data_IF_603557436591
#
_entry.id   IF_603557436591
#
_cell.length_a   1.000
_cell.length_b   1.000
_cell.length_c   1.000
_cell.angle_alpha   90.00
_cell.angle_beta   90.00
_cell.angle_gamma   90.00
#
_symmetry.space_group_name_H-M   'P 1'
#
loop_
_entity.id
_entity.type
_entity.pdbx_description
1 polymer ?
#
# COMPACT_ATOMS: atom_id res chain seq x y z
N UNK A 1 16.13 -31.11 -50.28
CA UNK A 1 17.88 -31.58 -50.11
C UNK A 1 17.94 -30.14 -49.47
N UNK A 2 19.06 -30.13 -47.90
CA UNK A 2 18.62 -30.63 -46.92
C UNK A 2 17.97 -29.93 -46.12
N UNK A 3 16.93 -30.31 -44.88
CA UNK A 3 16.86 -29.42 -43.56
C UNK A 3 18.14 -29.29 -42.70
N UNK A 4 18.35 -29.33 -42.02
CA UNK A 4 18.85 -29.73 -40.26
C UNK A 4 19.13 -28.22 -39.86
N UNK A 5 19.19 -28.04 -38.66
CA UNK A 5 18.32 -28.55 -37.19
C UNK A 5 18.84 -27.45 -36.28
N UNK A 6 18.14 -26.85 -35.19
CA UNK A 6 18.16 -26.59 -34.05
C UNK A 6 17.24 -25.87 -33.28
N UNK A 7 16.19 -26.95 -32.88
CA UNK A 7 15.67 -26.41 -31.92
C UNK A 7 16.55 -25.77 -30.45
N UNK A 8 16.26 -25.12 -30.21
CA UNK A 8 16.36 -24.45 -28.48
C UNK A 8 15.44 -23.91 -27.77
N UNK A 9 15.23 -24.53 -26.43
CA UNK A 9 13.55 -24.28 -25.41
C UNK A 9 14.29 -23.10 -25.13
N UNK A 10 13.73 -22.11 -24.18
CA UNK A 10 13.93 -21.34 -23.30
C UNK A 10 12.81 -21.28 -22.47
N UNK A 11 12.46 -22.63 -21.60
CA UNK A 11 11.67 -22.65 -20.44
C UNK A 11 11.92 -21.28 -19.54
N UNK A 12 10.64 -20.94 -19.13
CA UNK A 12 10.36 -20.73 -17.62
C UNK A 12 11.15 -19.16 -17.08
N UNK A 13 10.29 -18.03 -17.05
CA UNK A 13 10.29 -17.30 -16.03
C UNK A 13 9.27 -16.47 -15.94
N UNK A 14 8.02 -16.93 -15.17
CA UNK A 14 7.00 -16.00 -14.81
C UNK A 14 7.42 -15.63 -13.55
N UNK A 15 7.76 -14.28 -14.27
CA UNK A 15 7.71 -13.13 -12.79
C UNK A 15 6.18 -12.59 -12.33
N UNK A 16 5.86 -13.27 -11.54
CA UNK A 16 4.28 -12.86 -11.22
C UNK A 16 4.64 -12.10 -9.65
N UNK A 17 3.93 -11.22 -9.62
CA UNK A 17 3.37 -10.83 -8.66
C UNK A 17 4.48 -9.37 -8.01
N UNK A 18 4.51 -8.05 -8.82
CA UNK A 18 4.78 -6.83 -7.84
C UNK A 18 3.79 -6.37 -8.09
N UNK A 19 3.09 -5.95 -6.45
CA UNK A 19 1.90 -5.40 -5.62
C UNK A 19 1.88 -4.07 -6.33
N UNK A 20 1.14 -3.59 -6.62
CA UNK A 20 0.71 -1.96 -6.69
C UNK A 20 0.45 -1.70 -5.47
N UNK A 21 0.91 -0.50 -4.84
CA UNK A 21 0.36 -0.14 -3.95
C UNK A 21 -1.42 0.90 -4.23
N UNK A 22 -1.84 -0.07 -4.47
CA UNK A 22 -3.62 -0.26 -4.94
C UNK A 22 -3.87 -0.63 -2.97
N UNK A 23 -4.97 -0.09 -2.83
CA UNK A 23 -5.45 -0.73 -1.39
C UNK A 23 -7.01 -1.67 -2.28
N UNK A 24 -6.20 -3.08 -2.35
CA UNK A 24 -6.55 -4.24 -3.22
C UNK A 24 -5.64 -4.64 -4.17
N UNK A 25 -5.64 -5.86 -4.63
CA UNK A 25 -6.19 -6.98 -4.22
C UNK A 25 -5.11 -7.99 -4.36
N UNK A 26 -4.70 -8.99 -3.54
CA UNK A 26 -4.61 -10.20 -3.55
C UNK A 26 -4.70 -11.03 -2.07
N UNK A 27 -6.10 -11.51 -1.97
CA UNK A 27 -6.72 -12.44 -1.15
C UNK A 27 -5.31 -13.49 -0.47
N UNK A 28 -4.98 -12.95 0.33
CA UNK A 28 -3.89 -14.14 1.32
C UNK A 28 -5.07 -14.34 2.48
N UNK A 29 -4.52 -15.82 2.69
CA UNK A 29 -5.66 -15.97 3.51
C UNK A 29 -4.61 -15.70 5.10
N UNK A 30 -5.74 -14.86 6.33
CA UNK A 30 -4.71 -14.50 7.49
C UNK A 30 -4.45 -16.31 7.96
N UNK A 31 -3.31 -15.23 8.24
CA UNK A 31 -2.36 -16.29 9.34
C UNK A 31 -3.14 -16.40 10.55
N UNK A 32 -2.59 -17.47 11.07
CA UNK A 32 -2.75 -17.21 12.65
C UNK A 32 -2.79 -16.32 13.47
N UNK A 33 -1.50 -15.73 13.64
CA UNK A 33 -0.76 -13.99 13.77
C UNK A 33 -1.92 -13.29 13.33
N UNK A 34 -2.82 -13.11 12.79
CA UNK A 34 -3.36 -12.47 11.76
C UNK A 34 -5.10 -12.26 12.48
N UNK A 35 -5.47 -13.39 12.32
CA UNK A 35 -6.72 -13.98 13.16
C UNK A 35 -6.58 -13.72 14.72
N UNK A 36 -5.30 -13.98 15.55
CA UNK A 36 -5.24 -13.60 16.87
C UNK A 36 -4.79 -11.83 17.52
N UNK A 37 -4.56 -11.05 15.86
CA UNK A 37 -4.44 -9.60 16.29
C UNK A 37 -5.86 -9.20 15.75
N UNK A 38 -6.64 -9.59 14.96
CA UNK A 38 -7.76 -8.66 14.56
C UNK A 38 -9.02 -9.28 15.91
N UNK A 39 -8.52 -10.22 16.29
CA UNK A 39 -9.31 -10.32 17.75
C UNK A 39 -9.27 -9.01 18.65
N UNK A 40 -7.74 -9.21 18.93
CA UNK A 40 -6.84 -8.15 20.20
C UNK A 40 -7.56 -6.97 19.77
N UNK A 41 -7.38 -6.21 18.33
CA UNK A 41 -8.24 -5.18 18.05
C UNK A 41 -9.55 -4.91 17.81
N UNK A 42 -10.66 -5.77 18.02
CA UNK A 42 -11.84 -5.79 18.45
C UNK A 42 -12.58 -6.10 19.78
N UNK A 43 -11.18 -6.33 20.39
CA UNK A 43 -11.41 -6.47 21.83
C UNK A 43 -11.31 -5.17 22.52
N UNK A 44 -10.40 -4.59 22.07
CA UNK A 44 -10.55 -2.79 22.52
C UNK A 44 -11.50 -2.04 21.83
N UNK A 45 -11.81 -2.60 20.48
CA UNK A 45 -12.76 -1.62 19.62
C UNK A 45 -13.67 -2.43 19.34
N UNK A 46 -14.73 -2.66 19.82
CA UNK A 46 -16.28 -3.53 19.93
C UNK A 46 -16.74 -3.33 18.29
N UNK A 47 -16.84 -1.93 18.09
CA UNK A 47 -17.57 -1.60 16.90
C UNK A 47 -16.98 -1.81 15.64
N UNK A 48 -15.80 -2.55 15.47
CA UNK A 48 -15.02 -2.84 14.37
C UNK A 48 -16.06 -3.98 13.78
N UNK A 49 -16.14 -4.48 12.30
CA UNK A 49 -16.50 -5.44 11.44
C UNK A 49 -16.31 -7.01 12.55
N UNK A 50 -16.84 -8.11 12.27
CA UNK A 50 -16.78 -9.44 12.84
C UNK A 50 -15.56 -10.02 12.09
N UNK A 51 -15.67 -9.46 10.61
CA UNK A 51 -14.58 -10.65 9.60
C UNK A 51 -13.27 -8.85 9.40
N UNK A 52 -11.79 -9.59 9.18
CA UNK A 52 -10.99 -8.57 9.05
C UNK A 52 -11.03 -8.09 7.78
N UNK A 53 -10.56 -6.64 7.63
CA UNK A 53 -10.21 -5.92 6.56
C UNK A 53 -9.52 -6.52 5.99
N UNK A 54 -8.53 -6.06 4.42
CA UNK A 54 -7.62 -6.93 3.98
C UNK A 54 -6.09 -6.29 4.96
N UNK A 55 -5.36 -7.09 4.51
CA UNK A 55 -3.96 -7.07 5.02
C UNK A 55 -2.40 -6.52 4.46
N UNK A 56 -2.24 -5.61 4.07
CA UNK A 56 -1.10 -4.89 3.34
C UNK A 56 -0.03 -4.32 3.96
N UNK A 57 1.05 -4.06 3.14
CA UNK A 57 2.66 -3.62 3.73
C UNK A 57 2.54 -2.03 2.79
N UNK A 58 2.98 -1.35 3.25
CA UNK A 58 3.80 -0.40 2.70
C UNK A 58 5.02 -0.69 1.37
N UNK A 59 5.13 0.10 0.86
CA UNK A 59 5.93 -0.06 -0.27
C UNK A 59 6.34 -1.24 -1.59
N UNK A 60 7.72 -1.33 -1.53
CA UNK A 60 7.59 -2.51 -2.95
C UNK A 60 8.47 -3.39 -2.09
N UNK A 61 9.38 -3.14 -0.73
CA UNK A 61 10.36 -4.13 0.05
C UNK A 61 9.90 -4.24 1.19
N UNK A 62 10.58 -5.29 1.84
CA UNK A 62 10.06 -5.36 3.60
C UNK A 62 11.28 -4.66 4.28
N UNK A 63 12.06 -4.17 3.65
CA UNK A 63 12.87 -3.03 4.60
C UNK A 63 11.78 -1.67 4.59
N UNK A 64 11.03 -1.44 3.20
CA UNK A 64 10.54 -0.45 2.99
C UNK A 64 8.95 -0.50 3.34
N UNK A 65 8.84 -1.57 4.41
CA UNK A 65 7.77 -1.81 4.66
C UNK A 65 7.61 -1.51 6.04
N UNK A 66 8.98 -1.90 7.12
CA UNK A 66 9.48 -1.59 7.91
C UNK A 66 9.68 0.18 8.54
N UNK A 67 10.35 0.75 7.42
CA UNK A 67 10.90 2.27 7.82
C UNK A 67 9.43 2.87 7.83
N UNK A 68 8.58 2.52 6.89
CA UNK A 68 7.17 3.01 6.40
C UNK A 68 6.03 2.60 7.70
N UNK A 69 5.68 1.64 7.87
CA UNK A 69 5.86 1.21 9.24
C UNK A 69 5.88 1.89 10.29
N UNK A 70 7.13 1.80 10.66
CA UNK A 70 8.02 2.82 11.96
C UNK A 70 7.41 4.23 12.05
N UNK A 71 7.19 4.72 10.94
CA UNK A 71 6.85 5.93 10.62
C UNK A 71 5.56 6.19 10.93
N UNK A 72 4.41 4.96 10.77
CA UNK A 72 3.10 4.95 11.54
C UNK A 72 2.98 4.75 12.71
N UNK A 73 3.96 3.76 13.42
CA UNK A 73 3.96 3.75 14.26
C UNK A 73 3.95 5.00 15.47
N UNK A 74 5.04 5.65 15.20
CA UNK A 74 5.19 6.90 15.93
C UNK A 74 4.47 7.98 15.84
N UNK A 75 3.32 7.91 14.95
CA UNK A 75 2.52 8.69 14.15
C UNK A 75 2.80 9.99 13.50
N UNK A 76 4.12 9.92 12.27
CA UNK A 76 4.76 11.12 11.76
C UNK A 76 3.74 10.61 10.51
N UNK A 77 3.68 9.16 10.18
CA UNK A 77 2.62 8.81 8.82
C UNK A 77 1.51 8.89 8.89
N UNK A 78 0.65 9.94 8.69
CA UNK A 78 -0.91 9.64 8.76
C UNK A 78 -1.98 9.80 7.43
N UNK A 79 -0.58 9.69 6.11
CA UNK A 79 -1.20 9.88 5.06
C UNK A 79 -0.74 8.69 4.12
N UNK A 80 -1.38 8.53 2.73
CA UNK A 80 -0.56 7.98 1.67
C UNK A 80 -1.30 8.10 0.57
N UNK A 81 -0.53 7.89 -0.35
CA UNK A 81 -0.90 7.88 -1.83
C UNK A 81 -0.92 6.76 -2.56
N UNK A 82 -1.84 6.70 -3.70
CA UNK A 82 -2.20 5.98 -4.99
C UNK A 82 -2.23 6.07 -6.33
N UNK A 83 -2.29 5.49 -7.30
CA UNK A 83 -2.45 5.78 -8.64
C UNK A 83 -3.63 5.47 -8.88
N UNK A 84 -4.70 6.68 -9.15
CA UNK A 84 -6.16 6.14 -9.28
C UNK A 84 -6.09 5.46 -10.84
N UNK A 85 -4.94 5.07 -11.97
CA UNK A 85 -5.22 4.33 -12.74
C UNK A 85 -5.07 2.99 -12.72
N UNK A 86 -4.48 2.72 -11.57
CA UNK A 86 -4.27 0.66 -11.08
C UNK A 86 -5.50 0.66 -10.62
N UNK A 87 -6.58 1.02 -9.57
CA UNK A 87 -7.94 1.00 -9.80
C UNK A 87 -8.41 0.45 -10.76
N UNK A 88 -8.40 1.36 -12.00
CA UNK A 88 -9.62 1.66 -12.94
C UNK A 88 -8.89 0.05 -13.74
N UNK A 89 -7.63 -0.28 -14.11
CA UNK A 89 -7.29 -1.65 -14.19
C UNK A 89 -7.53 -2.48 -13.76
N UNK A 90 -7.36 -2.72 -12.62
CA UNK A 90 -7.65 -3.96 -11.71
C UNK A 90 -9.18 -3.97 -11.61
N UNK A 91 -9.83 -2.97 -11.89
CA UNK A 91 -11.42 -3.17 -11.69
C UNK A 91 -11.96 -2.93 -10.15
N UNK A 92 -11.02 -1.99 -9.20
CA UNK A 92 -10.73 -2.32 -7.78
C UNK A 92 -11.61 -0.71 -7.86
N UNK A 93 -12.93 -0.69 -6.51
CA UNK A 93 -13.28 0.79 -5.94
C UNK A 93 -12.09 1.48 -5.43
N UNK A 94 -12.09 2.51 -5.63
CA UNK A 94 -11.37 3.71 -4.91
C UNK A 94 -11.85 3.63 -3.28
N UNK A 95 -10.80 3.90 -2.42
CA UNK A 95 -10.87 3.33 -0.95
C UNK A 95 -11.80 4.80 -0.76
N UNK A 96 -12.68 4.36 0.69
CA UNK A 96 -14.21 5.38 1.20
C UNK A 96 -13.62 5.63 2.43
N UNK A 97 -13.77 6.87 2.95
CA UNK A 97 -14.00 7.15 4.19
C UNK A 97 -14.69 6.18 5.72
N UNK A 98 -13.82 5.66 6.67
CA UNK A 98 -14.63 4.70 7.02
C UNK A 98 -13.73 2.94 6.11
N UNK A 99 -13.06 3.10 5.38
CA UNK A 99 -12.54 2.01 5.24
C UNK A 99 -11.40 1.50 6.24
N UNK A 100 -11.31 0.16 6.49
CA UNK A 100 -10.19 -0.24 7.26
C UNK A 100 -9.05 -1.31 6.51
N UNK A 101 -8.09 -1.30 7.17
CA UNK A 101 -6.94 -1.88 6.66
C UNK A 101 -6.34 -2.54 7.71
N UNK A 102 -5.78 -3.83 7.54
CA UNK A 102 -4.50 -4.02 8.63
C UNK A 102 -2.83 -3.72 7.87
N UNK A 103 -2.35 -3.11 8.09
CA UNK A 103 -0.84 -2.98 7.82
C UNK A 103 -0.11 -4.28 8.28
N UNK A 104 0.89 -4.59 7.75
CA UNK A 104 1.79 -5.49 8.00
C UNK A 104 3.36 -5.08 8.14
N UNK A 105 4.18 -5.90 9.01
CA UNK A 105 5.46 -5.49 8.83
C UNK A 105 6.46 -5.77 7.34
N UNK A 106 7.81 -5.92 7.61
CA UNK A 106 8.51 -6.63 6.45
C UNK A 106 8.47 -8.20 6.01
N UNK A 107 8.00 -8.71 7.63
CA UNK A 107 7.90 -10.08 7.54
C UNK A 107 6.54 -10.77 7.25
N UNK A 108 5.79 -10.26 6.86
CA UNK A 108 4.22 -10.32 6.95
C UNK A 108 3.24 -9.85 7.89
N UNK A 109 3.77 -10.03 9.41
CA UNK A 109 3.16 -9.95 10.71
C UNK A 109 2.17 -8.54 10.77
N UNK A 110 1.33 -8.76 11.44
CA UNK A 110 0.30 -7.52 11.27
C UNK A 110 0.24 -6.96 12.30
N UNK A 111 0.37 -5.38 12.37
CA UNK A 111 1.09 -4.44 13.41
C UNK A 111 0.19 -3.24 13.37
N UNK A 112 -0.41 -3.05 12.50
CA UNK A 112 -1.71 -2.09 12.93
C UNK A 112 -2.89 -2.27 12.45
N UNK A 113 -4.10 -1.75 12.48
CA UNK A 113 -5.03 -1.28 12.20
C UNK A 113 -5.17 0.23 11.81
N UNK A 114 -5.72 0.52 10.54
CA UNK A 114 -5.75 2.01 10.11
C UNK A 114 -7.41 2.06 9.97
N UNK A 115 -7.68 3.32 9.96
CA UNK A 115 -8.98 3.43 9.26
C UNK A 115 -9.07 5.12 8.63
N UNK A 116 -9.44 4.74 6.71
CA UNK A 116 -9.57 5.73 6.59
C UNK A 116 -10.40 7.05 6.97
N UNK A 117 -9.82 8.36 6.64
CA UNK A 117 -10.48 9.60 7.44
C UNK A 117 -10.85 10.50 6.97
N UNK A 118 -10.31 10.62 5.20
CA UNK A 118 -10.39 11.44 5.13
C UNK A 118 -9.62 10.92 3.07
N UNK A 119 -10.57 11.48 1.93
CA UNK A 119 -9.93 11.09 0.57
C UNK A 119 -9.98 12.49 -0.28
N UNK A 120 -8.32 12.59 -1.03
CA UNK A 120 -9.09 13.42 -2.05
C UNK A 120 -8.78 13.05 -3.22
N UNK A 121 -9.05 13.08 -4.62
CA UNK A 121 -8.52 13.02 -5.85
C UNK A 121 -8.10 14.01 -6.62
N UNK A 122 -6.29 14.61 -6.87
CA UNK A 122 -6.21 15.30 -7.05
C UNK A 122 -5.12 14.96 -8.50
N UNK A 123 -4.83 15.73 -9.37
CA UNK A 123 -3.51 15.70 -10.50
C UNK A 123 -2.58 15.50 -9.37
N UNK A 124 -1.28 15.07 -9.72
CA UNK A 124 -0.16 14.73 -8.74
C UNK A 124 0.42 16.21 -9.22
N UNK A 125 0.28 17.11 -9.55
CA UNK A 125 1.11 18.55 -9.69
C UNK A 125 0.19 19.13 -8.13
N UNK A 126 -0.72 18.90 -8.51
CA UNK A 126 -1.32 19.52 -7.25
C UNK A 126 -1.73 19.04 -5.79
N UNK A 127 -0.66 17.96 -5.83
CA UNK A 127 -0.55 16.97 -4.20
C UNK A 127 0.25 18.29 -3.27
N UNK A 128 -0.54 18.25 -1.89
CA UNK A 128 0.15 19.82 -0.99
C UNK A 128 0.99 19.27 -0.77
N UNK A 129 2.19 20.19 -0.04
CA UNK A 129 2.84 20.47 1.51
C UNK A 129 2.30 19.67 2.60
N UNK A 130 1.18 20.10 2.67
CA UNK A 130 0.37 19.29 4.24
C UNK A 130 0.23 17.98 4.19
N UNK A 131 -0.24 17.28 2.52
CA UNK A 131 0.19 15.71 2.39
C UNK A 131 1.12 15.28 2.65
N UNK A 132 2.15 16.15 1.61
CA UNK A 132 3.52 15.35 1.79
C UNK A 132 4.38 15.35 3.51
N UNK A 133 4.06 16.16 3.87
CA UNK A 133 3.92 16.53 5.36
C UNK A 133 3.08 15.61 6.21
N UNK A 134 2.20 15.33 5.79
CA UNK A 134 1.25 14.12 6.76
C UNK A 134 1.97 12.60 6.17
N UNK A 135 1.95 12.37 4.87
CA UNK A 135 3.06 11.18 4.45
C UNK A 135 4.36 10.71 5.14
N UNK A 136 5.07 12.14 5.82
CA UNK A 136 5.91 11.72 6.88
C UNK A 136 7.21 11.18 5.81
N UNK A 137 7.33 10.98 4.97
CA UNK A 137 9.28 9.98 4.50
C UNK A 137 10.09 11.27 4.01
N UNK A 138 10.93 10.67 4.45
CA UNK A 138 12.69 11.22 4.17
C UNK A 138 12.65 12.89 4.84
N UNK A 139 12.49 14.01 4.29
CA UNK A 139 12.81 14.93 4.84
C UNK A 139 11.18 15.72 4.94
N UNK A 140 10.29 15.18 4.66
CA UNK A 140 8.96 15.13 5.04
C UNK A 140 8.44 16.54 3.68
N UNK A 141 9.52 17.21 2.94
CA UNK A 141 8.85 18.10 1.91
C UNK A 141 8.35 17.50 0.47
N UNK A 142 7.21 18.37 0.09
CA UNK A 142 6.97 18.33 -1.05
C UNK A 142 7.88 17.89 -2.10
N UNK A 143 8.67 18.60 -1.98
CA UNK A 143 10.05 18.16 -3.26
C UNK A 143 10.36 16.61 -3.16
N UNK A 144 10.66 15.99 -2.13
CA UNK A 144 10.74 14.99 -1.70
C UNK A 144 9.86 13.66 -2.25
N UNK A 145 8.58 13.77 -2.12
CA UNK A 145 7.04 12.98 -2.24
C UNK A 145 7.39 13.26 -3.05
N UNK A 146 7.59 14.19 -4.49
CA UNK A 146 7.42 13.99 -5.54
C UNK A 146 8.18 13.35 -6.74
N UNK A 147 9.50 13.55 -6.08
CA UNK A 147 10.62 12.50 -6.04
C UNK A 147 10.49 11.30 -6.06
N UNK A 148 10.08 10.95 -5.10
CA UNK A 148 9.80 9.29 -4.54
C UNK A 148 8.76 9.08 -5.00
N UNK A 149 7.38 9.78 -5.23
CA UNK A 149 6.31 9.37 -5.94
C UNK A 149 6.68 8.96 -7.51
N UNK A 150 7.26 9.68 -8.07
CA UNK A 150 7.60 9.92 -9.49
C UNK A 150 8.15 8.56 -9.97
N UNK A 151 9.17 7.91 -8.87
CA UNK A 151 10.21 7.20 -9.24
C UNK A 151 9.46 5.62 -9.33
N UNK A 152 8.40 5.47 -8.24
CA UNK A 152 7.65 4.34 -7.50
C UNK A 152 6.49 4.28 -8.51
N UNK A 153 5.78 4.80 -8.98
CA UNK A 153 4.88 5.16 -9.99
C UNK A 153 5.70 4.75 -11.42
N UNK A 154 6.56 4.96 -11.66
CA UNK A 154 7.47 5.02 -13.14
C UNK A 154 7.58 3.16 -13.19
N UNK A 155 8.02 2.98 -12.04
CA UNK A 155 8.33 1.58 -11.91
C UNK A 155 7.21 0.37 -11.44
N UNK A 156 6.22 0.91 -10.80
CA UNK A 156 5.21 0.01 -9.96
C UNK A 156 3.94 0.22 -10.42
N UNK A 157 3.25 1.19 -10.96
CA UNK A 157 2.04 1.42 -11.66
C UNK A 157 2.10 0.83 -12.83
N UNK A 158 0.57 0.27 -13.07
CA UNK A 158 0.50 -0.40 -14.44
C UNK A 158 1.01 0.84 -15.73
N UNK A 159 0.28 1.88 -15.65
CA UNK A 159 0.66 2.70 -16.17
C UNK A 159 1.73 3.61 -16.41
N UNK A 160 2.51 3.49 -15.25
CA UNK A 160 3.46 4.04 -15.10
C UNK A 160 3.18 5.80 -15.01
N UNK A 161 4.81 6.51 -14.57
CA UNK A 161 4.19 7.86 -13.91
C UNK A 161 3.71 8.41 -14.97
N UNK A 162 2.92 10.18 -14.91
CA UNK A 162 2.59 11.12 -15.43
C UNK A 162 2.25 12.04 -14.88
N UNK A 163 2.83 13.29 -15.00
CA UNK A 163 2.84 14.47 -14.57
C UNK A 163 1.10 14.92 -13.97
N UNK A 164 0.32 14.46 -14.44
CA UNK A 164 -1.06 15.19 -14.28
C UNK A 164 -1.78 13.67 -14.06
N UNK A 165 -1.48 12.76 -13.78
CA UNK A 165 -2.41 11.60 -13.25
C UNK A 165 -2.63 11.72 -12.11
N UNK A 166 -4.08 11.19 -12.45
CA UNK A 166 -5.00 11.73 -10.55
C UNK A 166 -4.38 10.56 -9.44
N UNK A 167 -3.81 11.46 -8.78
CA UNK A 167 -3.45 10.66 -7.11
C UNK A 167 -4.60 10.65 -6.29
N UNK A 168 -4.71 9.31 -5.76
CA UNK A 168 -6.06 9.54 -4.20
C UNK A 168 -4.69 9.61 -2.92
N UNK A 169 -5.26 10.32 -2.63
CA UNK A 169 -4.60 11.29 -1.69
C UNK A 169 -5.30 10.77 -0.22
N UNK A 170 -5.48 10.04 0.61
CA UNK A 170 -5.95 9.62 1.65
C UNK A 170 -5.27 9.56 3.13
N UNK A 171 -6.39 10.14 4.33
CA UNK A 171 -5.38 10.80 5.28
C UNK A 171 -6.08 9.73 6.57
N UNK A 172 -5.23 9.07 7.13
CA UNK A 172 -5.46 7.82 8.17
C UNK A 172 -5.65 8.24 9.99
N UNK A 173 -6.43 7.36 10.24
CA UNK A 173 -6.01 7.22 11.98
C UNK A 173 -5.22 5.52 12.44
N UNK A 174 -4.72 5.44 13.24
CA UNK A 174 -4.33 4.35 13.41
C UNK A 174 -5.42 3.83 14.70
N UNK A 175 -6.11 3.19 14.94
CA UNK A 175 -6.85 2.59 15.87
C UNK A 175 -6.53 1.59 16.50
N UNK A 176 -5.56 0.40 15.99
CA UNK A 176 -4.77 -0.53 16.77
C UNK A 176 -3.61 -0.47 16.43
N UNK A 177 -2.29 -0.66 17.55
CA UNK A 177 -1.30 -1.47 17.73
C UNK A 177 -0.92 -2.44 18.09
N UNK A 178 -0.12 -3.74 17.18
CA UNK A 178 -0.22 -4.72 18.14
C UNK A 178 0.84 -4.46 18.80
N UNK A 179 0.49 -5.29 20.07
CA UNK A 179 1.67 -5.54 21.25
C UNK A 179 3.08 -6.20 20.85
N UNK A 180 4.18 -5.96 21.09
CA UNK A 180 5.40 -5.72 20.86
C UNK A 180 5.56 -7.68 21.23
N UNK A 181 5.61 -8.54 20.12
CA UNK A 181 6.38 -9.92 20.76
C UNK A 181 8.00 -9.52 20.86
#
# INVERSE_FOLDING_TARGET
>A
MTASDRTESAGSGSASDASTASAGSAGSAASLDGADFWAEARAEHPALPVEPPEAWAFGATPDQADDMLALVLDGTKTATASAAGDYESEGEPFPAVGDLSIVLDGAGVSRAVLEVSAIEIVPFGDVTAEHALAEGEDDRTLASWRRIHQQFWADHSVHGFAPHMPVVCELFRVLHVGSPR
#
